data_IF_215129291444
#
_entry.id   IF_215129291444
#
_cell.length_a   1.000
_cell.length_b   1.000
_cell.length_c   1.000
_cell.angle_alpha   90.00
_cell.angle_beta   90.00
_cell.angle_gamma   90.00
#
_symmetry.space_group_name_H-M   'P 1'
#
loop_
_entity.id
_entity.type
_entity.pdbx_description
1 polymer ?
#
# COMPACT_ATOMS: atom_id res chain seq x y z
N UNK A 1 -5.69 1.71 -7.08
CA UNK A 1 -6.00 2.65 -5.51
C UNK A 1 -6.69 4.04 -5.90
N UNK A 2 -7.58 4.04 -4.94
CA UNK A 2 -7.61 5.89 -4.55
C UNK A 2 -7.12 6.11 -3.36
N UNK A 3 -6.78 7.18 -3.06
CA UNK A 3 -6.60 7.88 -1.96
C UNK A 3 -7.44 9.40 -1.79
N UNK A 4 -7.90 9.44 -0.46
CA UNK A 4 -8.96 10.74 -0.28
C UNK A 4 -8.24 11.76 0.68
N UNK A 5 -7.68 12.74 0.73
CA UNK A 5 -7.80 13.27 1.53
C UNK A 5 -8.87 14.41 2.22
N UNK A 6 -8.79 14.35 3.59
CA UNK A 6 -10.21 14.42 4.45
C UNK A 6 -9.68 15.41 5.47
N UNK A 7 -10.00 16.55 5.48
CA UNK A 7 -10.36 17.84 5.86
C UNK A 7 -9.77 19.30 6.19
N UNK A 8 -9.49 19.96 6.98
CA UNK A 8 -9.07 21.11 7.27
C UNK A 8 -7.46 21.17 8.40
N UNK A 9 -7.37 19.58 8.65
CA UNK A 9 -6.13 19.03 9.53
C UNK A 9 -5.89 18.06 8.56
N UNK A 10 -5.77 17.90 7.24
CA UNK A 10 -6.12 16.78 6.68
C UNK A 10 -5.48 15.16 6.96
N UNK A 11 -6.03 14.16 6.74
CA UNK A 11 -5.42 13.00 7.28
C UNK A 11 -5.73 12.31 6.11
N UNK A 12 -5.21 11.77 5.48
CA UNK A 12 -5.30 11.00 4.35
C UNK A 12 -6.06 9.24 4.11
N UNK A 13 -6.79 9.00 3.39
CA UNK A 13 -7.54 7.72 3.76
C UNK A 13 -7.10 6.89 2.32
N UNK A 14 -5.93 5.41 2.44
CA UNK A 14 -5.78 5.26 1.45
C UNK A 14 -6.23 3.48 1.23
N UNK A 15 -6.92 3.24 -0.16
CA UNK A 15 -7.25 2.29 -0.14
C UNK A 15 -6.39 1.87 -1.79
N UNK A 16 -5.22 1.10 -1.22
CA UNK A 16 -4.25 0.44 -2.65
C UNK A 16 -4.42 -0.93 -2.66
N UNK A 17 -4.33 -1.59 -3.80
CA UNK A 17 -4.02 -2.61 -4.02
C UNK A 17 -2.58 -2.82 -5.21
N UNK A 18 -1.77 -3.28 -4.73
CA UNK A 18 -0.54 -3.90 -5.40
C UNK A 18 -0.32 -5.06 -5.97
N UNK A 19 -0.24 -5.37 -7.51
CA UNK A 19 -0.48 -6.10 -8.34
C UNK A 19 1.11 -6.84 -8.88
N UNK A 20 1.12 -7.94 -9.04
CA UNK A 20 2.37 -8.19 -9.20
C UNK A 20 2.24 -8.73 -10.47
N UNK A 21 3.04 -8.71 -11.41
CA UNK A 21 3.08 -8.75 -12.47
C UNK A 21 3.70 -9.68 -13.25
N UNK A 22 5.44 -9.95 -12.36
CA UNK A 22 6.51 -10.64 -12.78
C UNK A 22 6.90 -11.13 -11.77
N UNK A 23 7.88 -12.18 -12.04
CA UNK A 23 9.27 -12.81 -10.79
C UNK A 23 8.28 -13.91 -10.07
N UNK A 24 8.50 -13.81 -8.71
CA UNK A 24 8.12 -14.95 -8.08
C UNK A 24 6.60 -14.71 -7.61
N UNK A 25 5.82 -13.69 -7.84
CA UNK A 25 5.03 -13.45 -7.16
C UNK A 25 3.69 -13.02 -8.32
N UNK A 26 3.98 -13.49 -9.47
CA UNK A 26 3.42 -12.98 -10.30
C UNK A 26 2.04 -13.33 -10.21
N UNK A 27 1.24 -12.79 -10.46
CA UNK A 27 -0.40 -12.88 -10.68
C UNK A 27 -0.99 -12.97 -9.24
N UNK A 28 -0.14 -12.56 -8.25
CA UNK A 28 -0.53 -12.44 -6.66
C UNK A 28 -0.64 -10.34 -6.78
N UNK A 29 -1.06 -10.10 -5.31
CA UNK A 29 -1.53 -8.87 -5.26
C UNK A 29 -1.72 -8.72 -3.31
N UNK A 30 -1.24 -7.63 -3.31
CA UNK A 30 -1.84 -7.31 -1.98
C UNK A 30 -2.52 -5.78 -1.55
N UNK A 31 -3.85 -5.96 -0.59
CA UNK A 31 -4.18 -5.06 -0.05
C UNK A 31 -4.19 -4.27 1.12
N UNK A 32 -3.85 -2.63 0.91
CA UNK A 32 -3.59 -1.85 1.69
C UNK A 32 -5.31 -1.30 1.62
N UNK A 33 -5.38 -0.74 3.36
CA UNK A 33 -6.78 0.13 3.48
C UNK A 33 -6.15 0.80 5.26
N UNK A 34 -6.23 1.93 5.21
CA UNK A 34 -5.78 2.96 6.09
C UNK A 34 -6.15 4.11 6.27
N UNK A 35 -5.93 4.75 7.32
CA UNK A 35 -6.17 6.25 7.54
C UNK A 35 -4.99 6.89 8.48
N UNK A 36 -4.65 7.92 8.09
CA UNK A 36 -3.19 8.82 8.77
C UNK A 36 -1.99 8.69 8.19
N UNK A 37 -1.27 9.48 8.99
CA UNK A 37 0.26 9.34 7.90
C UNK A 37 1.75 8.07 8.10
N UNK A 38 1.52 7.42 8.99
CA UNK A 38 2.46 6.23 9.88
C UNK A 38 1.89 4.80 9.14
N UNK A 39 2.60 4.30 8.46
CA UNK A 39 2.57 2.92 7.58
C UNK A 39 0.80 2.53 7.64
N UNK A 40 0.85 1.43 6.26
CA UNK A 40 -0.34 1.15 5.75
C UNK A 40 -0.54 -0.02 6.13
N UNK A 41 -1.90 -0.52 6.91
CA UNK A 41 -2.25 -1.89 7.04
C UNK A 41 -2.32 -2.83 6.03
N UNK A 42 -2.01 -3.55 6.01
CA UNK A 42 -2.08 -4.83 4.97
C UNK A 42 -3.28 -5.56 5.40
N UNK A 43 -4.18 -5.71 4.60
CA UNK A 43 -5.46 -6.30 5.27
C UNK A 43 -6.16 -7.75 4.35
N UNK A 44 -5.36 -7.95 3.27
CA UNK A 44 -5.35 -8.93 2.98
C UNK A 44 -4.41 -9.24 1.38
N UNK A 45 -4.81 -10.52 0.39
CA UNK A 45 -4.35 -10.20 -0.78
C UNK A 45 -4.35 -11.31 -1.40
N UNK A 46 -4.37 -11.54 -2.66
CA UNK A 46 -4.59 -12.77 -3.61
C UNK A 46 -3.59 -13.57 -3.90
N UNK A 47 -3.80 -14.58 -4.27
CA UNK A 47 -2.81 -15.73 -5.37
C UNK A 47 -1.60 -15.84 -4.09
N UNK A 48 -0.88 -15.64 -4.15
CA UNK A 48 0.42 -16.55 -2.75
C UNK A 48 0.32 -15.76 -1.86
N UNK A 49 -0.74 -14.33 -1.67
CA UNK A 49 -0.82 -13.50 -1.13
C UNK A 49 -2.02 -13.96 0.30
N UNK A 50 -2.65 -15.17 -0.41
CA UNK A 50 -3.64 -15.00 0.19
C UNK A 50 -4.09 -14.97 2.00
N UNK A 51 -4.85 -14.64 2.57
CA UNK A 51 -5.02 -14.27 3.60
C UNK A 51 -3.96 -13.41 4.51
N UNK A 52 -3.30 -12.93 3.85
CA UNK A 52 -2.04 -11.83 4.03
C UNK A 52 -2.26 -10.74 4.81
N UNK A 53 -1.75 -10.81 6.21
CA UNK A 53 -1.79 -9.75 6.77
C UNK A 53 -0.45 -9.47 7.11
N UNK A 54 -0.45 -8.04 7.21
CA UNK A 54 1.16 -7.02 8.02
C UNK A 54 0.67 -5.55 7.67
N UNK A 55 2.04 -5.09 7.53
CA UNK A 55 2.24 -3.40 7.12
C UNK A 55 2.93 -3.44 6.63
N UNK A 56 2.60 -2.23 5.25
CA UNK A 56 3.50 -1.26 4.33
C UNK A 56 4.06 0.00 5.13
N UNK A 57 4.94 0.00 5.14
CA UNK A 57 5.88 1.53 5.37
C UNK A 57 6.21 2.10 3.94
N UNK A 58 5.98 3.12 4.07
CA UNK A 58 5.99 3.97 2.82
C UNK A 58 7.40 5.27 3.06
N UNK A 59 7.86 5.53 2.11
CA UNK A 59 9.05 6.52 2.16
C UNK A 59 8.83 7.55 1.21
N UNK A 60 8.25 8.68 0.98
CA UNK A 60 8.96 9.50 -0.40
C UNK A 60 9.95 9.89 -0.42
N UNK A 61 10.27 9.60 -1.97
CA UNK A 61 11.19 9.81 -1.98
C UNK A 61 11.56 11.18 -3.25
N UNK A 62 10.61 11.79 -3.91
CA UNK A 62 10.06 12.38 -3.88
C UNK A 62 8.67 13.26 -4.66
N UNK A 63 8.62 13.91 -4.33
CA UNK A 63 7.17 14.64 -4.00
C UNK A 63 7.39 16.63 -4.78
N UNK A 64 7.18 16.66 -5.70
CA UNK A 64 6.99 17.97 -6.66
C UNK A 64 5.47 18.44 -7.66
N UNK A 65 5.35 19.25 -8.19
CA UNK A 65 4.25 19.60 -8.76
C UNK A 65 4.04 18.67 -9.60
N UNK A 66 4.28 17.97 -10.41
CA UNK A 66 4.80 16.77 -11.47
C UNK A 66 4.76 15.66 -11.36
N UNK A 67 5.22 14.98 -10.25
CA UNK A 67 6.56 13.71 -10.06
C UNK A 67 5.93 13.57 -8.51
N UNK A 68 5.40 12.29 -8.48
CA UNK A 68 5.38 11.67 -6.85
C UNK A 68 6.26 10.20 -6.94
N UNK A 69 7.04 10.18 -6.25
CA UNK A 69 7.89 8.70 -6.41
C UNK A 69 8.11 8.13 -4.72
N UNK A 70 7.82 7.32 -4.39
CA UNK A 70 7.16 6.64 -3.01
C UNK A 70 7.75 5.42 -2.73
N UNK A 71 8.93 4.79 -2.39
CA UNK A 71 9.27 3.58 -1.85
C UNK A 71 7.90 2.98 -0.95
N UNK A 72 7.65 1.76 -1.24
CA UNK A 72 7.19 1.07 -0.49
C UNK A 72 7.46 -0.04 0.17
N UNK A 73 7.87 -0.39 1.51
CA UNK A 73 8.57 -2.01 2.44
C UNK A 73 7.16 -2.24 3.00
N UNK A 74 7.19 -3.84 2.76
CA UNK A 74 6.09 -4.31 2.85
C UNK A 74 6.71 -5.60 3.83
N UNK A 75 5.89 -6.06 5.06
CA UNK A 75 6.15 -6.89 5.40
C UNK A 75 4.39 -7.83 6.07
N UNK A 76 4.59 -8.46 5.56
CA UNK A 76 3.41 -9.88 5.47
C UNK A 76 3.63 -11.50 5.69
N UNK A 77 2.65 -11.46 6.47
CA UNK A 77 2.79 -13.16 6.96
C UNK A 77 1.79 -13.21 6.24
N UNK A 78 1.83 -14.72 5.38
CA UNK A 78 0.26 -15.27 4.10
C UNK A 78 1.03 -16.93 4.36
N UNK A 79 -0.07 -17.43 3.52
CA UNK A 79 -0.40 -18.88 3.70
C UNK A 79 0.06 -19.39 2.17
#
# INVERSE_FOLDING_TARGET
GISLLAGSNASSTQYIEFGFNTGKFNGSSLSVFSRGETGLAVVGGRGRFMRAKGIALFNPILINTTNVIIEFNFTVIHH
#
